data_IF_484138602929
#
_entry.id   IF_484138602929
#
_cell.length_a   1.000
_cell.length_b   1.000
_cell.length_c   1.000
_cell.angle_alpha   90.00
_cell.angle_beta   90.00
_cell.angle_gamma   90.00
#
_symmetry.space_group_name_H-M   'P 1'
#
loop_
_entity.id
_entity.type
_entity.pdbx_description
1 polymer ?
#
# COMPACT_ATOMS: atom_id res chain seq x y z
N UNK A 1 7.75 -9.41 -12.00
CA UNK A 1 6.51 -8.87 -11.82
C UNK A 1 5.39 -8.74 -13.07
N UNK A 2 5.64 -9.30 -14.10
CA UNK A 2 5.29 -9.08 -15.64
C UNK A 2 3.82 -10.00 -15.08
N UNK A 3 2.81 -9.65 -14.94
CA UNK A 3 1.31 -9.68 -14.90
C UNK A 3 1.06 -10.10 -13.30
N UNK A 4 1.95 -9.57 -12.04
CA UNK A 4 1.87 -9.46 -10.93
C UNK A 4 0.53 -8.27 -10.92
N UNK A 5 -0.68 -8.55 -10.50
CA UNK A 5 -1.76 -7.61 -10.12
C UNK A 5 -1.73 -6.69 -8.82
N UNK A 6 -1.18 -5.70 -8.64
CA UNK A 6 -1.07 -4.84 -7.15
C UNK A 6 -2.33 -4.27 -7.26
N UNK A 7 -3.03 -4.07 -6.21
CA UNK A 7 -3.62 -2.81 -5.97
C UNK A 7 -3.33 -1.66 -4.65
N UNK A 8 -3.21 -0.95 -5.00
CA UNK A 8 -2.73 0.55 -4.31
C UNK A 8 -3.82 1.08 -3.70
N UNK A 9 -4.33 0.73 -1.83
CA UNK A 9 -5.00 1.32 -1.57
C UNK A 9 -5.28 2.56 -0.49
N UNK A 10 -6.34 3.24 -0.75
CA UNK A 10 -5.76 4.66 0.54
C UNK A 10 -5.57 6.44 0.09
N UNK A 11 -4.70 6.90 0.44
CA UNK A 11 -4.99 8.69 0.20
C UNK A 11 -3.58 8.60 -1.12
N UNK A 12 -4.02 8.13 -2.41
CA UNK A 12 -2.96 7.98 -3.35
C UNK A 12 -2.40 9.20 -3.57
N UNK A 13 -3.52 9.96 -3.82
CA UNK A 13 -2.22 11.83 -4.27
C UNK A 13 -1.54 12.64 -3.57
N UNK A 14 -1.71 12.07 -1.78
CA UNK A 14 -1.00 12.46 -1.08
C UNK A 14 0.66 11.44 -0.14
N UNK A 15 0.13 10.46 -1.11
CA UNK A 15 1.14 8.95 -0.36
C UNK A 15 2.13 9.16 -1.73
N UNK A 16 3.71 9.38 -0.79
CA UNK A 16 5.07 9.37 -1.71
C UNK A 16 5.44 7.97 -1.98
N UNK A 17 4.57 7.18 -1.04
CA UNK A 17 4.86 5.56 -0.96
C UNK A 17 4.39 5.21 -2.48
N UNK A 18 2.75 5.65 -2.52
CA UNK A 18 1.88 4.99 -3.70
C UNK A 18 2.42 5.71 -5.00
N UNK A 19 2.98 7.00 -4.72
CA UNK A 19 3.96 7.71 -6.28
C UNK A 19 5.18 6.65 -6.60
N UNK A 20 5.78 6.15 -5.57
CA UNK A 20 7.10 5.28 -5.93
C UNK A 20 7.22 4.09 -6.36
N UNK A 21 5.69 3.71 -6.23
CA UNK A 21 5.32 2.44 -6.31
C UNK A 21 4.66 1.83 -7.57
N UNK A 22 4.05 2.97 -7.72
CA UNK A 22 3.08 3.06 -9.09
C UNK A 22 4.51 3.16 -10.50
N UNK A 23 5.28 4.11 -9.82
CA UNK A 23 6.14 4.16 -11.13
C UNK A 23 6.70 2.97 -10.83
N UNK A 24 7.60 2.42 -10.02
CA UNK A 24 8.51 0.96 -10.31
C UNK A 24 7.98 0.17 -11.15
N UNK A 25 6.30 -0.13 -10.41
CA UNK A 25 5.55 -1.44 -10.49
C UNK A 25 5.12 -1.57 -11.94
N UNK A 26 5.05 -0.20 -12.92
CA UNK A 26 4.78 -0.13 -13.63
C UNK A 26 5.82 -0.42 -14.64
N UNK A 27 6.73 -0.29 -14.62
CA UNK A 27 8.08 -0.03 -15.83
C UNK A 27 8.75 -1.48 -15.46
N UNK A 28 7.89 -2.27 -14.39
CA UNK A 28 8.83 -3.91 -13.75
C UNK A 28 7.64 -4.76 -14.89
N UNK A 29 6.54 -4.02 -14.96
CA UNK A 29 5.66 -5.07 -15.66
C UNK A 29 4.98 -5.42 -15.40
N UNK A 30 4.00 -5.15 -13.96
CA UNK A 30 3.09 -5.42 -12.72
C UNK A 30 2.00 -4.74 -13.70
N UNK A 31 0.53 -5.08 -13.48
CA UNK A 31 -0.56 -4.39 -13.44
C UNK A 31 -0.99 -3.66 -11.96
N UNK A 32 -1.23 -2.48 -12.10
CA UNK A 32 -1.57 -1.08 -10.70
C UNK A 32 -2.92 -0.78 -10.81
N UNK A 33 -3.38 -0.97 -10.06
CA UNK A 33 -4.91 -0.52 -9.80
C UNK A 33 -4.95 0.14 -8.71
N UNK A 34 -5.90 1.19 -8.10
CA UNK A 34 -5.73 2.03 -7.59
C UNK A 34 -7.35 2.23 -6.71
N UNK A 35 -7.55 1.94 -5.28
CA UNK A 35 -8.77 2.26 -5.02
C UNK A 35 -8.78 2.96 -3.71
N UNK A 36 -9.97 3.48 -3.15
CA UNK A 36 -9.89 4.31 -2.02
C UNK A 36 -11.10 5.12 -2.23
N UNK A 37 -10.87 6.70 -1.16
CA UNK A 37 -12.22 7.63 -1.47
C UNK A 37 -11.55 8.32 -2.89
N UNK A 38 -12.32 8.96 -3.56
CA UNK A 38 -12.31 9.20 -5.10
C UNK A 38 -11.57 10.90 -5.10
N UNK A 39 -11.81 11.51 -3.70
CA UNK A 39 -11.41 12.81 -3.62
C UNK A 39 -9.77 12.65 -3.08
N UNK A 40 -9.17 11.41 -3.21
CA UNK A 40 -8.08 11.01 -2.58
C UNK A 40 -6.93 10.79 -3.94
N UNK A 41 -7.98 10.87 -4.61
CA UNK A 41 -7.75 10.04 -6.06
C UNK A 41 -7.21 11.14 -7.49
N UNK A 42 -6.21 11.11 -7.98
CA UNK A 42 -5.88 12.46 -9.31
C UNK A 42 -5.92 11.60 -10.89
N UNK A 43 -7.09 11.76 -11.53
CA UNK A 43 -6.51 11.15 -12.55
C UNK A 43 -5.39 10.79 -13.61
N UNK A 44 -4.52 11.91 -12.99
CA UNK A 44 -2.90 12.47 -13.60
C UNK A 44 -2.47 10.97 -13.69
N UNK A 45 -2.68 9.89 -12.34
CA UNK A 45 -2.24 8.29 -12.16
C UNK A 45 -2.61 7.53 -12.99
N UNK A 46 -3.63 7.73 -13.74
CA UNK A 46 -3.92 6.51 -14.58
C UNK A 46 -2.98 5.95 -15.88
N UNK A 47 -2.37 6.96 -16.26
CA UNK A 47 -1.25 6.43 -17.22
C UNK A 47 -0.14 5.26 -16.31
N UNK A 48 -0.38 5.03 -15.02
CA UNK A 48 -0.02 4.02 -13.97
C UNK A 48 -0.32 2.36 -14.35
N UNK A 49 -2.23 3.18 -14.08
CA UNK A 49 -2.75 2.24 -13.01
C UNK A 49 -4.45 2.02 -13.63
N UNK A 50 -5.71 1.48 -13.08
CA UNK A 50 -6.82 1.76 -13.09
C UNK A 50 -6.98 1.78 -11.67
N UNK A 51 -8.34 3.32 -11.63
CA UNK A 51 -9.14 3.30 -10.52
C UNK A 51 -10.40 2.04 -10.68
N UNK A 52 -10.38 1.44 -9.34
CA UNK A 52 -11.75 0.45 -9.25
C UNK A 52 -11.96 0.47 -7.64
N UNK A 53 -13.11 -0.20 -7.71
CA UNK A 53 -13.60 -0.08 -6.11
C UNK A 53 -13.00 -1.31 -5.60
N UNK A 54 -12.59 -0.98 -4.47
CA UNK A 54 -11.98 -2.27 -3.66
C UNK A 54 -12.24 -3.56 -3.92
N UNK A 55 -14.26 -4.10 -3.24
CA UNK A 55 -14.46 -5.18 -3.60
C UNK A 55 -14.51 -5.48 -5.00
N UNK A 56 -14.19 -5.02 -6.24
CA UNK A 56 -13.69 -5.67 -7.37
C UNK A 56 -12.21 -6.41 -7.51
N UNK A 57 -11.53 -5.57 -6.29
CA UNK A 57 -10.41 -6.01 -6.78
C UNK A 57 -9.56 -6.85 -5.44
N UNK A 58 -10.52 -7.44 -4.61
CA UNK A 58 -10.48 -7.91 -3.86
C UNK A 58 -9.77 -9.49 -4.01
N UNK A 59 -10.82 -10.27 -4.60
CA UNK A 59 -10.64 -11.39 -5.32
C UNK A 59 -9.95 -11.83 -6.44
N UNK A 60 -9.27 -10.30 -6.88
CA UNK A 60 -8.45 -10.82 -8.39
C UNK A 60 -7.12 -9.88 -8.36
N UNK A 61 -6.45 -9.46 -7.13
CA UNK A 61 -4.79 -9.07 -6.76
C UNK A 61 -4.43 -10.11 -6.15
N UNK A 62 -3.14 -9.95 -6.67
CA UNK A 62 -1.88 -10.46 -6.10
C UNK A 62 -1.47 -10.34 -4.39
N UNK A 63 -1.17 -8.50 -4.40
CA UNK A 63 -1.15 -8.20 -3.99
C UNK A 63 -1.93 -7.03 -3.07
N UNK A 64 -2.00 -6.62 -2.15
CA UNK A 64 -3.13 -5.68 -1.89
C UNK A 64 -1.95 -4.86 -0.55
N UNK A 65 -2.03 -3.90 -1.10
CA UNK A 65 -1.03 -2.86 -0.45
C UNK A 65 -1.81 -1.41 0.35
N UNK A 66 -2.04 -1.36 0.83
CA UNK A 66 -2.80 -0.63 2.40
C UNK A 66 -2.07 0.70 2.62
N UNK A 67 -2.19 2.06 2.51
CA UNK A 67 -1.78 3.21 2.18
C UNK A 67 -2.56 3.47 4.10
N UNK A 68 -1.16 4.33 4.59
CA UNK A 68 -2.05 4.61 6.39
C UNK A 68 -2.69 6.07 5.93
N UNK A 69 -3.67 5.77 6.57
CA UNK A 69 -5.06 6.92 6.64
C UNK A 69 -4.17 7.92 7.83
N UNK A 70 -3.98 9.09 7.11
CA UNK A 70 -3.22 10.11 7.80
C UNK A 70 -3.84 11.34 8.14
N UNK A 71 -5.13 10.65 9.45
CA UNK A 71 -6.05 12.21 9.49
C UNK A 71 -4.87 13.40 9.98
N UNK A 72 -3.92 13.77 10.75
CA UNK A 72 -3.13 15.39 10.74
C UNK A 72 -3.34 15.42 9.89
N UNK A 73 -3.28 15.19 7.91
CA UNK A 73 -3.11 15.90 6.81
C UNK A 73 -4.35 16.36 6.48
N UNK A 74 -5.44 15.72 6.92
CA UNK A 74 -7.21 16.10 6.03
C UNK A 74 -7.60 16.73 7.38
N UNK A 75 -6.79 17.08 8.50
CA UNK A 75 -7.52 17.70 9.51
C UNK A 75 -8.00 19.04 8.55
N UNK A 76 -9.27 19.74 8.72
CA UNK A 76 -9.96 20.91 8.30
C UNK A 76 -10.38 20.92 6.55
N UNK A 77 -10.30 19.20 5.99
CA UNK A 77 -10.86 19.40 5.26
C UNK A 77 -12.87 18.97 4.52
N UNK A 78 -13.42 19.97 4.35
CA UNK A 78 -14.71 19.45 4.36
C UNK A 78 -15.45 18.21 4.01
N UNK A 79 -14.49 17.43 3.27
CA UNK A 79 -14.68 15.98 3.39
C UNK A 79 -14.22 14.86 4.16
N UNK A 80 -13.72 15.61 5.20
CA UNK A 80 -13.43 14.82 6.45
C UNK A 80 -14.29 14.17 7.34
N UNK A 81 -15.07 15.27 7.41
CA UNK A 81 -16.59 15.07 8.48
C UNK A 81 -16.93 14.05 8.03
N UNK A 82 -17.09 14.07 7.07
CA UNK A 82 -18.34 12.27 6.41
C UNK A 82 -17.29 11.04 6.64
N UNK A 83 -16.30 10.99 7.15
CA UNK A 83 -15.19 9.88 7.22
C UNK A 83 -14.64 9.80 8.77
N UNK A 84 -15.03 9.27 9.92
CA UNK A 84 -14.54 8.55 10.41
C UNK A 84 -13.86 7.18 10.38
N UNK A 85 -13.10 6.70 11.37
CA UNK A 85 -12.52 5.28 11.12
C UNK A 85 -13.06 4.60 10.80
N UNK A 86 -14.52 4.22 11.12
CA UNK A 86 -15.23 3.22 11.00
C UNK A 86 -15.66 3.17 9.49
N UNK A 87 -16.20 4.55 9.20
CA UNK A 87 -16.75 4.50 8.04
C UNK A 87 -15.72 4.13 6.77
N UNK A 88 -14.93 4.47 7.34
CA UNK A 88 -13.69 4.28 6.16
C UNK A 88 -13.12 2.96 6.17
N UNK A 89 -13.05 2.51 7.37
CA UNK A 89 -12.87 0.72 7.20
C UNK A 89 -14.12 -0.14 6.99
N UNK A 90 -15.38 0.50 7.24
CA UNK A 90 -16.59 -0.32 5.96
C UNK A 90 -16.47 -0.02 4.64
N UNK A 91 -15.74 1.22 4.33
CA UNK A 91 -16.01 1.25 2.81
C UNK A 91 -14.16 0.78 2.05
N UNK A 92 -13.35 0.67 2.67
CA UNK A 92 -12.11 0.73 2.26
C UNK A 92 -10.97 -0.14 3.11
N UNK A 93 -11.90 -1.06 4.31
CA UNK A 93 -10.90 -1.07 5.02
C UNK A 93 -10.60 -2.83 4.65
N UNK A 94 -9.62 -3.32 5.05
CA UNK A 94 -9.87 -4.96 5.04
C UNK A 94 -9.96 -5.32 6.02
N UNK A 95 -11.22 -5.75 6.07
CA UNK A 95 -12.14 -6.71 6.97
C UNK A 95 -12.02 -8.39 7.06
N UNK A 96 -13.05 -8.90 7.91
CA UNK A 96 -12.71 -10.35 7.64
C UNK A 96 -13.07 -10.83 6.47
N UNK A 97 -14.59 -10.55 5.96
CA UNK A 97 -14.86 -11.16 4.42
C UNK A 97 -14.57 -10.43 3.29
N UNK A 98 -13.25 -9.24 3.23
CA UNK A 98 -12.60 -9.11 2.34
C UNK A 98 -11.38 -10.24 2.59
N UNK A 99 -10.76 -10.34 3.53
CA UNK A 99 -9.43 -10.97 3.62
C UNK A 99 -9.65 -12.51 3.32
N UNK A 100 -11.11 -12.70 3.72
CA UNK A 100 -11.40 -14.28 3.22
C UNK A 100 -11.75 -14.46 1.57
N UNK A 101 -11.93 -13.26 0.86
CA UNK A 101 -12.45 -13.34 -0.23
C UNK A 101 -10.94 -13.03 -1.56
N UNK A 102 -9.98 -12.71 -0.68
CA UNK A 102 -8.73 -12.77 -1.34
C UNK A 102 -8.33 -13.94 -1.83
N UNK A 103 -7.52 -14.34 -2.63
CA UNK A 103 -6.47 -14.98 -3.17
C UNK A 103 -6.23 -16.14 -1.88
N UNK A 104 -5.69 -17.62 -2.04
CA UNK A 104 -4.87 -18.31 -0.94
C UNK A 104 -3.58 -17.58 -1.27
N UNK A 105 -2.62 -16.88 -2.32
CA UNK A 105 -1.46 -16.59 -2.33
C UNK A 105 -1.25 -15.40 -2.17
N UNK A 106 -2.57 -14.49 -2.00
CA UNK A 106 -2.44 -13.05 -2.26
C UNK A 106 -1.72 -12.61 -0.50
N UNK A 107 -0.97 -11.82 -0.84
CA UNK A 107 -0.56 -10.54 0.40
C UNK A 107 -1.09 -9.34 0.40
N UNK A 108 -1.08 -9.14 1.97
CA UNK A 108 -1.42 -7.58 2.69
C UNK A 108 0.11 -6.70 2.64
N UNK A 109 0.25 -5.93 2.38
CA UNK A 109 1.34 -4.71 2.60
C UNK A 109 1.00 -4.04 3.28
N UNK A 110 2.16 -3.06 3.59
CA UNK A 110 1.28 -1.72 4.27
C UNK A 110 2.78 -1.20 5.14
N UNK A 111 3.13 0.20 4.76
CA UNK A 111 4.30 0.89 4.82
C UNK A 111 4.60 0.99 6.02
N UNK A 112 3.49 0.97 7.13
CA UNK A 112 3.60 1.10 8.54
C UNK A 112 3.71 2.59 8.21
N UNK A 113 3.28 3.12 10.22
CA UNK A 113 2.79 2.40 11.16
C UNK A 113 1.30 1.88 10.48
N UNK A 114 0.73 0.98 10.82
CA UNK A 114 -0.85 0.94 10.73
C UNK A 114 -1.74 1.23 12.19
N UNK A 115 -2.98 1.73 11.68
CA UNK A 115 -3.89 2.20 12.01
C UNK A 115 -4.87 1.40 12.31
N UNK A 116 -4.75 0.18 13.05
CA UNK A 116 -5.57 -0.84 13.39
C UNK A 116 -6.90 -0.90 13.88
N UNK A 117 -7.94 -1.65 12.78
CA UNK A 117 -9.23 -1.05 12.79
C UNK A 117 -9.75 -0.25 11.86
N UNK A 118 -8.81 0.58 10.86
CA UNK A 118 -9.15 1.64 10.15
C UNK A 118 -9.02 1.28 9.09
N UNK A 119 -7.33 0.80 8.03
CA UNK A 119 -6.93 0.24 6.81
C UNK A 119 -7.11 -1.36 6.85
N UNK A 120 -6.74 -1.82 8.03
CA UNK A 120 -6.86 -3.60 8.43
C UNK A 120 -7.66 -3.53 9.54
N UNK A 121 -8.41 -4.83 9.43
CA UNK A 121 -9.11 -5.06 10.92
C UNK A 121 -7.97 -5.57 12.15
N UNK A 122 -8.08 -5.09 13.31
CA UNK A 122 -6.78 -5.45 13.99
C UNK A 122 -6.33 -6.73 14.45
N UNK A 123 -7.40 -7.65 14.07
CA UNK A 123 -6.82 -9.07 14.04
C UNK A 123 -6.36 -10.06 12.62
N UNK A 124 -6.11 -9.38 11.69
CA UNK A 124 -5.53 -9.59 11.08
C UNK A 124 -4.02 -8.74 10.24
N UNK A 125 -3.52 -8.27 11.23
CA UNK A 125 -2.10 -7.64 11.57
C UNK A 125 -0.99 -8.48 11.33
N UNK A 126 -1.49 -9.84 12.01
CA UNK A 126 -0.38 -10.87 11.92
C UNK A 126 -0.98 -11.63 11.54
N UNK A 127 -2.10 -11.68 10.63
CA UNK A 127 -2.47 -12.92 9.91
C UNK A 127 -1.83 -13.56 8.85
N UNK A 128 -2.01 -14.68 7.98
CA UNK A 128 -1.14 -15.44 7.49
C UNK A 128 -0.97 -14.94 6.05
N UNK A 129 -1.99 -13.86 5.64
CA UNK A 129 -1.73 -13.57 4.07
C UNK A 129 -1.31 -11.63 4.70
N UNK A 130 -0.92 -11.14 6.02
CA UNK A 130 -0.22 -10.19 6.20
C UNK A 130 1.54 -10.63 6.13
N UNK A 131 1.90 -9.88 5.50
CA UNK A 131 3.18 -9.77 4.93
C UNK A 131 4.00 -8.64 5.74
N UNK A 132 3.51 -7.45 6.65
CA UNK A 132 3.59 -6.50 7.54
C UNK A 132 5.04 -6.71 7.97
N UNK A 133 4.97 -7.38 9.23
CA UNK A 133 6.06 -8.22 9.73
C UNK A 133 7.36 -8.56 8.64
N UNK A 134 7.57 -9.49 7.61
CA UNK A 134 8.23 -9.60 6.88
C UNK A 134 8.59 -8.38 6.04
N UNK A 135 7.78 -7.50 6.10
CA UNK A 135 8.24 -6.70 4.90
C UNK A 135 9.17 -5.32 5.99
N UNK A 136 8.72 -5.35 6.98
CA UNK A 136 9.39 -4.37 7.98
C UNK A 136 11.02 -4.78 8.47
N UNK A 137 11.25 -6.30 8.55
CA UNK A 137 12.19 -6.53 8.28
C UNK A 137 13.39 -6.70 7.26
N UNK A 138 12.73 -6.78 5.91
CA UNK A 138 13.18 -7.19 4.69
C UNK A 138 13.45 -5.48 4.09
N UNK A 139 12.85 -4.64 5.02
CA UNK A 139 13.27 -3.07 4.81
C UNK A 139 14.37 -2.70 5.24
N UNK A 140 14.88 -3.53 6.57
CA UNK A 140 15.99 -2.98 7.21
C UNK A 140 16.97 -3.74 6.48
N UNK A 141 17.34 -5.10 5.59
CA UNK A 141 18.14 -5.50 5.07
C UNK A 141 18.40 -4.87 3.86
N UNK A 142 17.45 -4.54 2.82
CA UNK A 142 17.48 -3.29 1.64
C UNK A 142 17.94 -1.77 1.88
N UNK A 143 17.72 -1.53 3.36
CA UNK A 143 18.91 0.01 3.74
C UNK A 143 20.06 -0.31 3.89
N UNK A 144 20.41 -1.82 4.59
CA UNK A 144 21.70 -1.59 4.42
C UNK A 144 22.71 -2.19 3.39
N UNK A 145 21.97 -2.91 2.23
CA UNK A 145 22.21 -2.98 0.89
C UNK A 145 22.69 -2.14 0.27
N UNK A 146 21.82 -0.83 0.22
CA UNK A 146 21.55 0.19 -0.50
C UNK A 146 23.14 1.25 0.08
N UNK A 147 23.17 1.19 1.72
CA UNK A 147 24.08 1.83 2.24
C UNK A 147 25.33 1.73 2.08
N UNK A 148 25.63 0.22 1.78
CA UNK A 148 26.89 -0.65 1.38
C UNK A 148 27.27 -0.09 0.02
N UNK A 149 26.10 -0.04 -1.01
CA UNK A 149 26.26 0.11 -2.51
C UNK A 149 26.64 1.58 -2.66
N UNK A 150 26.44 2.32 -1.86
CA UNK A 150 26.59 3.69 -2.02
C UNK A 150 28.35 4.00 -1.30
N UNK A 151 28.49 3.32 -0.42
CA UNK A 151 29.97 3.97 0.36
C UNK A 151 30.99 2.78 -0.66
N UNK A 152 30.89 2.09 -1.13
CA UNK A 152 31.92 0.65 -1.92
C UNK A 152 31.70 1.85 -3.35
N UNK A 153 30.64 2.68 -3.61
CA UNK A 153 30.45 3.09 -5.34
C UNK A 153 31.34 4.47 -4.83
N UNK A 154 31.32 4.64 -3.98
CA UNK A 154 32.31 6.16 -3.51
C UNK A 154 33.57 5.41 -3.01
N UNK A 155 34.24 4.53 -2.70
CA UNK A 155 35.03 4.09 -1.72
C UNK A 155 35.30 5.30 -0.51
N UNK A 156 34.18 4.76 0.27
CA UNK A 156 33.99 5.66 1.63
C UNK A 156 34.05 4.27 2.88
N UNK A 157 34.32 4.74 3.81
CA UNK A 157 34.39 3.93 4.73
C UNK A 157 35.18 2.54 5.04
N UNK A 158 36.40 2.45 3.78
CA UNK A 158 37.21 1.73 4.37
C UNK A 158 36.77 0.19 3.20
N UNK A 159 35.63 0.73 2.71
CA UNK A 159 34.92 -0.83 1.18
C UNK A 159 35.35 -0.46 0.43
N UNK A 160 35.90 -1.26 -0.29
CA UNK A 160 36.57 -1.17 -1.49
C UNK A 160 36.19 -2.54 -2.33
#
# INVERSE_FOLDING_TARGET
FKGLKVAIVGDITNSRVARSNMEILTRLGAEVYFSGPEYWYDHAFDQYGKYRPLDELVGTVDVMMLLRVQHERHAGDPNEASSNAADYHAKYGINRARYEAMKDDAIIMHPGPINRGVELASELVEAPKSAFVEQMTNGVYMRMAMLEAVLRGRKLGGLE
#
